data_IF_648719500293
#
_entry.id   IF_648719500293
#
_cell.length_a   1.000
_cell.length_b   1.000
_cell.length_c   1.000
_cell.angle_alpha   90.00
_cell.angle_beta   90.00
_cell.angle_gamma   90.00
#
_symmetry.space_group_name_H-M   'P 1'
#
loop_
_entity.id
_entity.type
_entity.pdbx_description
1 polymer ?
#
# COMPACT_ATOMS: atom_id res chain seq x y z
N UNK A 1 13.37 -13.24 -6.80
CA UNK A 1 13.41 -15.16 -6.58
C UNK A 1 13.16 -15.37 -5.10
N UNK A 2 12.31 -16.99 -5.39
CA UNK A 2 11.85 -17.39 -3.79
C UNK A 2 12.98 -18.46 -3.40
N UNK A 3 14.15 -17.91 -3.19
CA UNK A 3 14.80 -19.28 -2.12
C UNK A 3 14.61 -19.80 -1.15
N UNK A 4 14.45 -18.82 0.32
CA UNK A 4 13.96 -19.55 1.46
C UNK A 4 13.33 -18.08 2.14
N UNK A 5 12.04 -17.81 1.22
CA UNK A 5 11.19 -17.17 1.65
C UNK A 5 9.63 -17.77 2.99
N UNK A 6 9.81 -16.97 3.68
CA UNK A 6 8.51 -17.77 4.50
C UNK A 6 6.75 -17.33 3.79
N UNK A 7 6.28 -18.49 3.08
CA UNK A 7 5.69 -18.16 2.16
C UNK A 7 3.74 -18.02 2.93
N UNK A 8 4.33 -18.33 4.33
CA UNK A 8 3.23 -18.18 4.90
C UNK A 8 2.94 -16.47 5.19
N UNK A 9 4.33 -15.68 5.45
CA UNK A 9 3.59 -14.34 5.75
C UNK A 9 3.47 -13.65 4.43
N UNK A 10 3.74 -14.15 3.58
CA UNK A 10 3.56 -13.71 2.12
C UNK A 10 2.03 -13.80 1.87
N UNK A 11 1.26 -15.04 2.55
CA UNK A 11 0.41 -15.32 2.59
C UNK A 11 -0.50 -14.58 3.01
N UNK A 12 -0.31 -14.26 4.28
CA UNK A 12 -0.93 -13.36 4.56
C UNK A 12 -0.98 -11.53 4.68
N UNK A 13 0.34 -11.40 3.75
CA UNK A 13 0.39 -9.82 3.09
C UNK A 13 -0.27 -9.64 1.81
N UNK A 14 -0.58 -10.54 1.12
CA UNK A 14 -1.28 -10.39 0.07
C UNK A 14 -2.92 -10.96 -0.10
N UNK A 15 -3.37 -10.97 1.08
CA UNK A 15 -4.62 -11.62 1.39
C UNK A 15 -5.14 -10.01 2.05
N UNK A 16 -5.81 -9.71 0.66
CA UNK A 16 -6.68 -8.94 1.44
C UNK A 16 -8.18 -8.95 1.62
N UNK A 17 -8.79 -8.84 2.70
CA UNK A 17 -9.62 -8.45 3.39
C UNK A 17 -10.89 -7.76 2.43
N UNK A 18 -11.13 -8.04 1.57
CA UNK A 18 -12.26 -7.24 0.17
C UNK A 18 -13.01 -7.29 -0.26
N UNK A 19 -14.47 -7.85 0.58
CA UNK A 19 -15.13 -7.87 0.44
C UNK A 19 -15.95 -6.48 -0.36
N UNK A 20 -15.44 -5.24 0.01
CA UNK A 20 -16.31 -4.42 -0.61
C UNK A 20 -15.61 -3.05 -1.41
N UNK A 21 -14.03 -3.69 -1.79
CA UNK A 21 -13.34 -2.48 -2.43
C UNK A 21 -13.21 -2.84 -3.75
N UNK A 22 -13.75 -1.69 -4.53
CA UNK A 22 -13.65 -1.87 -5.65
C UNK A 22 -13.11 -1.10 -6.69
N UNK A 23 -11.89 -1.73 -7.57
CA UNK A 23 -10.95 -0.77 -8.15
C UNK A 23 -10.76 -1.05 -9.66
N UNK A 24 -10.67 -0.13 -10.59
CA UNK A 24 -10.34 -0.37 -12.06
C UNK A 24 -9.08 -0.42 -11.96
N UNK A 25 -7.85 -1.18 -11.38
CA UNK A 25 -6.31 -1.46 -11.79
C UNK A 25 -6.38 -3.24 -11.92
N UNK A 26 -5.23 -3.30 -12.61
CA UNK A 26 -5.15 -4.70 -13.15
C UNK A 26 -5.40 -5.88 -11.94
N UNK A 27 -5.94 -6.67 -11.85
CA UNK A 27 -5.95 -7.49 -10.55
C UNK A 27 -4.42 -8.41 -10.81
N UNK A 28 -4.13 -8.88 -9.63
CA UNK A 28 -2.92 -10.10 -9.14
C UNK A 28 -3.74 -11.55 -9.78
N UNK A 29 -2.61 -12.33 -10.49
CA UNK A 29 -2.80 -13.33 -10.67
C UNK A 29 -2.41 -14.08 -9.55
N UNK A 30 -3.26 -14.90 -8.66
CA UNK A 30 -2.85 -15.63 -7.63
C UNK A 30 -2.27 -17.13 -8.66
N UNK A 31 -0.57 -17.65 -7.99
CA UNK A 31 -0.33 -18.59 -8.56
C UNK A 31 0.10 -19.30 -7.54
N UNK A 32 0.18 -20.84 -7.26
CA UNK A 32 1.13 -21.49 -6.47
C UNK A 32 2.49 -20.98 -6.58
N UNK A 33 2.87 -20.88 -5.57
CA UNK A 33 4.54 -20.35 -5.38
C UNK A 33 5.37 -21.41 -4.49
N UNK A 34 6.81 -21.49 -4.66
CA UNK A 34 7.16 -22.49 -3.95
C UNK A 34 8.70 -21.89 -3.82
N UNK A 35 9.50 -22.27 -2.96
CA UNK A 35 10.54 -21.98 -2.47
C UNK A 35 11.71 -23.13 -3.05
N UNK A 36 12.95 -22.15 -3.90
CA UNK A 36 14.10 -23.32 -4.15
C UNK A 36 14.56 -24.63 -3.54
N UNK A 37 14.68 -24.19 -2.31
CA UNK A 37 14.88 -24.81 -1.14
C UNK A 37 14.26 -26.49 -1.13
N UNK A 38 12.85 -26.13 -1.73
CA UNK A 38 12.05 -27.58 -1.88
C UNK A 38 12.86 -28.40 -2.83
N UNK A 39 13.72 -27.98 -3.73
CA UNK A 39 13.90 -28.88 -4.36
C UNK A 39 15.65 -28.80 -3.89
N UNK A 40 16.46 -28.14 -3.75
CA UNK A 40 17.88 -28.00 -2.75
C UNK A 40 18.20 -27.62 -2.04
N UNK A 41 18.44 -28.04 -0.76
CA UNK A 41 18.49 -27.46 0.42
C UNK A 41 19.69 -26.82 0.68
N UNK A 42 20.86 -27.08 -0.43
CA UNK A 42 22.02 -26.37 -0.37
C UNK A 42 21.86 -24.85 -0.97
N UNK A 43 20.94 -24.76 -2.03
CA UNK A 43 20.53 -23.36 -2.47
C UNK A 43 20.77 -22.16 -1.48
N UNK A 44 21.44 -21.40 -1.79
CA UNK A 44 20.91 -19.63 -0.87
C UNK A 44 21.85 -18.69 -2.04
N UNK A 45 21.36 -17.33 -1.11
CA UNK A 45 21.39 -16.34 -2.15
C UNK A 45 22.44 -16.23 -3.67
N UNK A 46 24.07 -16.57 -2.39
CA UNK A 46 25.23 -16.57 -3.11
C UNK A 46 25.16 -17.55 -4.61
N UNK A 47 24.87 -18.48 -3.89
CA UNK A 47 25.06 -19.74 -4.95
C UNK A 47 23.49 -19.68 -6.18
N UNK A 48 22.65 -19.10 -6.01
CA UNK A 48 22.00 -18.97 -6.76
C UNK A 48 22.50 -17.61 -8.09
N UNK A 49 22.76 -16.06 -6.94
CA UNK A 49 23.58 -14.93 -7.73
C UNK A 49 24.99 -15.87 -8.67
N UNK A 50 25.26 -16.41 -8.39
CA UNK A 50 26.52 -17.00 -8.91
C UNK A 50 26.25 -18.00 -10.33
N UNK A 51 24.82 -18.76 -10.02
CA UNK A 51 24.81 -19.64 -11.42
C UNK A 51 23.97 -18.72 -12.59
N UNK A 52 23.49 -17.29 -11.80
CA UNK A 52 22.55 -16.77 -13.10
C UNK A 52 23.24 -16.04 -13.15
N UNK A 53 24.86 -15.47 -13.13
CA UNK A 53 26.55 -14.71 -13.68
C UNK A 53 26.97 -15.11 -14.44
N UNK A 54 26.76 -16.91 -13.83
CA UNK A 54 27.81 -18.33 -14.84
C UNK A 54 26.40 -18.34 -16.24
N UNK A 55 25.66 -18.40 -16.23
CA UNK A 55 24.51 -18.99 -16.99
C UNK A 55 24.63 -17.44 -18.09
N UNK A 56 24.57 -16.07 -17.59
CA UNK A 56 24.83 -14.85 -17.91
C UNK A 56 25.86 -14.62 -19.00
N UNK A 57 27.31 -14.92 -18.41
CA UNK A 57 28.50 -14.93 -19.06
C UNK A 57 28.26 -16.35 -20.38
N UNK A 58 27.56 -17.09 -20.28
CA UNK A 58 27.03 -18.01 -21.25
C UNK A 58 26.85 -17.96 -22.35
N UNK A 59 25.70 -17.29 -21.73
CA UNK A 59 24.49 -16.70 -22.88
C UNK A 59 24.47 -15.88 -23.67
N UNK A 60 25.55 -14.74 -23.22
CA UNK A 60 25.90 -13.59 -24.01
C UNK A 60 27.80 -13.67 -24.61
N UNK A 61 28.30 -14.64 -24.27
CA UNK A 61 29.39 -14.82 -24.94
C UNK A 61 29.48 -14.63 -26.25
N UNK A 62 29.29 -13.68 -26.79
CA UNK A 62 30.02 -13.54 -27.85
C UNK A 62 30.98 -13.59 -28.45
N UNK A 63 31.90 -14.36 -29.17
CA UNK A 63 33.27 -14.97 -29.70
C UNK A 63 34.20 -13.67 -30.06
N UNK A 64 34.07 -12.14 -30.35
CA UNK A 64 34.34 -11.12 -30.80
C UNK A 64 35.02 -10.44 -28.86
N UNK A 65 34.19 -10.62 -27.93
CA UNK A 65 34.18 -10.27 -26.49
C UNK A 65 34.94 -11.15 -25.60
N UNK A 66 35.44 -12.35 -26.21
CA UNK A 66 36.22 -13.41 -25.22
C UNK A 66 37.30 -12.91 -25.04
N UNK A 67 37.87 -12.05 -25.86
CA UNK A 67 39.48 -11.14 -24.57
C UNK A 67 38.96 -10.89 -23.38
N UNK A 68 38.04 -10.04 -23.02
CA UNK A 68 37.06 -8.96 -22.27
C UNK A 68 36.16 -10.05 -21.25
N UNK A 69 35.61 -10.73 -21.44
CA UNK A 69 34.61 -11.86 -20.78
C UNK A 69 35.28 -11.80 -19.05
N UNK A 70 36.37 -12.05 -18.91
CA UNK A 70 37.23 -12.88 -17.88
C UNK A 70 38.00 -10.86 -17.16
N UNK A 71 37.75 -10.15 -17.52
CA UNK A 71 37.70 -8.68 -17.13
C UNK A 71 36.30 -8.17 -16.54
N UNK A 72 35.34 -8.95 -16.93
CA UNK A 72 33.75 -8.16 -16.33
C UNK A 72 33.02 -9.12 -15.02
N UNK A 73 33.59 -8.10 -14.04
CA UNK A 73 32.81 -8.28 -12.66
C UNK A 73 31.39 -8.03 -12.44
N UNK A 74 31.02 -8.56 -11.49
CA UNK A 74 30.00 -7.89 -11.12
C UNK A 74 30.36 -6.38 -10.06
N UNK A 75 29.44 -5.77 -10.72
CA UNK A 75 30.10 -4.30 -9.39
C UNK A 75 29.15 -4.55 -7.99
N UNK A 76 30.08 -4.30 -7.17
CA UNK A 76 28.74 -4.00 -5.57
C UNK A 76 28.96 -2.64 -5.36
N UNK A 77 27.53 -2.47 -5.11
CA UNK A 77 27.25 -0.82 -5.15
C UNK A 77 27.08 -1.12 -3.78
N UNK A 78 27.68 -0.18 -2.65
CA UNK A 78 27.52 0.17 -1.43
C UNK A 78 26.89 1.69 -1.38
N UNK A 79 26.91 1.86 -0.06
CA UNK A 79 26.00 3.16 0.34
C UNK A 79 27.11 4.39 -0.15
N UNK A 80 28.12 3.99 -0.41
CA UNK A 80 29.41 4.97 -0.60
C UNK A 80 29.17 5.53 -2.30
N UNK A 81 29.25 4.82 -2.74
CA UNK A 81 28.89 4.40 -4.34
C UNK A 81 27.52 5.46 -4.59
N UNK A 82 26.99 4.81 -3.51
CA UNK A 82 25.29 5.27 -4.11
C UNK A 82 25.18 7.19 -4.03
N UNK A 83 26.08 7.53 -2.25
CA UNK A 83 26.55 9.03 -1.92
C UNK A 83 27.11 9.74 -3.04
N UNK A 84 27.70 9.07 -3.87
CA UNK A 84 28.79 9.61 -5.20
C UNK A 84 27.95 10.00 -6.43
N UNK A 85 26.54 9.65 -6.31
CA UNK A 85 25.06 9.86 -7.34
C UNK A 85 23.97 10.28 -6.95
N UNK A 86 24.18 11.63 -7.35
CA UNK A 86 22.97 12.17 -6.35
C UNK A 86 21.68 12.07 -6.91
N UNK A 87 22.06 11.95 -7.84
CA UNK A 87 20.44 11.47 -8.61
C UNK A 87 20.14 10.64 -7.50
N UNK A 88 20.88 9.41 -6.92
CA UNK A 88 19.87 7.77 -6.59
C UNK A 88 19.55 8.75 -4.94
N UNK A 89 19.82 9.50 -4.09
CA UNK A 89 19.19 10.11 -3.66
C UNK A 89 18.17 10.60 -3.85
N UNK A 90 18.03 11.80 -4.62
CA UNK A 90 16.62 12.07 -5.57
C UNK A 90 15.53 10.92 -5.60
N UNK A 91 15.92 9.94 -6.68
CA UNK A 91 14.75 8.65 -6.73
C UNK A 91 14.56 7.91 -5.67
N UNK A 92 15.24 7.74 -5.10
CA UNK A 92 15.24 7.23 -3.08
C UNK A 92 13.88 8.15 -2.56
N UNK A 93 13.82 9.11 -2.39
CA UNK A 93 12.86 10.29 -2.20
C UNK A 93 12.06 10.18 -2.81
N UNK A 94 11.76 10.44 -4.12
CA UNK A 94 10.83 10.23 -4.83
C UNK A 94 9.65 8.76 -4.62
N UNK A 95 10.75 7.62 -4.84
CA UNK A 95 10.00 6.17 -4.65
C UNK A 95 9.09 6.05 -3.62
N UNK A 96 9.86 7.00 -2.32
CA UNK A 96 9.14 6.79 -0.73
C UNK A 96 8.15 7.41 -0.60
N UNK A 97 7.89 8.83 -1.86
CA UNK A 97 7.04 9.56 -1.48
C UNK A 97 5.62 9.06 -1.88
N UNK A 98 4.73 9.67 -0.46
CA UNK A 98 3.34 9.01 -0.78
C UNK A 98 2.66 9.12 -2.49
N UNK A 99 2.86 10.22 -3.49
CA UNK A 99 2.95 10.63 -4.33
C UNK A 99 3.01 8.87 -5.25
N UNK A 100 3.95 8.59 -4.98
CA UNK A 100 4.11 7.59 -5.70
C UNK A 100 4.01 6.14 -5.35
N UNK A 101 4.22 5.84 -4.05
CA UNK A 101 3.38 4.83 -3.19
C UNK A 101 1.86 4.64 -3.36
N UNK A 102 1.09 5.53 -3.07
CA UNK A 102 -0.22 5.54 -2.94
C UNK A 102 -1.13 6.59 -4.16
N UNK A 103 -0.46 7.74 -4.37
CA UNK A 103 -0.79 8.20 -4.87
C UNK A 103 -0.71 7.71 -7.06
N UNK A 104 -0.44 7.39 -7.16
CA UNK A 104 -0.60 6.59 -8.41
C UNK A 104 -1.45 5.25 -8.28
N UNK A 105 -2.33 4.78 -7.43
CA UNK A 105 -3.83 3.90 -7.08
C UNK A 105 -4.57 4.11 -8.19
N UNK A 106 -4.85 3.93 -9.07
CA UNK A 106 -6.31 3.54 -9.82
C UNK A 106 -7.72 4.18 -8.79
N UNK A 107 -8.60 4.42 -9.77
CA UNK A 107 -9.69 4.99 -8.75
C UNK A 107 -10.42 3.86 -8.74
N UNK A 108 -10.98 4.09 -7.31
CA UNK A 108 -11.80 2.82 -6.28
C UNK A 108 -13.08 3.41 -5.95
N UNK A 109 -13.47 2.47 -5.38
CA UNK A 109 -14.53 2.86 -4.25
C UNK A 109 -14.65 1.93 -3.41
N UNK A 110 -14.68 1.93 -2.01
CA UNK A 110 -14.88 1.45 -0.69
C UNK A 110 -15.98 1.72 0.35
N UNK A 111 -16.42 0.65 0.46
CA UNK A 111 -17.86 0.64 1.59
C UNK A 111 -17.37 -0.42 2.57
N UNK A 112 -18.24 0.25 3.39
CA UNK A 112 -17.98 -0.46 5.10
C UNK A 112 -19.13 0.24 5.90
N UNK A 113 -19.65 -1.21 6.95
CA UNK A 113 -20.69 -0.74 7.68
C UNK A 113 -20.64 -1.46 9.29
N UNK A 114 -20.87 -0.90 9.83
CA UNK A 114 -20.87 -1.67 11.22
C UNK A 114 -21.80 -1.03 12.44
N UNK A 115 -22.34 -1.92 12.68
CA UNK A 115 -23.52 -1.59 14.01
C UNK A 115 -22.81 -0.79 15.24
N UNK A 116 -22.84 0.73 15.50
CA UNK A 116 -22.95 1.29 16.96
C UNK A 116 -24.02 0.90 18.32
N UNK A 117 -23.27 1.06 19.41
CA UNK A 117 -24.17 1.18 20.37
C UNK A 117 -25.52 1.86 19.97
N UNK A 118 -25.35 3.40 19.33
CA UNK A 118 -26.32 4.63 19.08
C UNK A 118 -27.08 4.02 17.18
N UNK A 119 -26.57 3.33 16.60
CA UNK A 119 -26.57 2.95 15.34
C UNK A 119 -26.15 2.58 14.53
N UNK A 120 -26.74 2.35 13.41
CA UNK A 120 -25.94 1.24 12.16
C UNK A 120 -25.62 2.23 10.91
N UNK A 121 -24.52 2.42 11.11
CA UNK A 121 -23.80 3.34 9.59
C UNK A 121 -23.15 2.82 8.57
N UNK A 122 -23.14 3.35 7.49
CA UNK A 122 -23.09 2.66 6.52
C UNK A 122 -21.78 3.95 6.07
N UNK A 123 -20.80 3.60 5.40
CA UNK A 123 -19.75 4.85 4.72
C UNK A 123 -19.41 4.26 3.90
N UNK A 124 -19.64 4.69 2.34
CA UNK A 124 -19.06 5.10 1.19
C UNK A 124 -17.86 6.24 0.87
N UNK A 125 -16.79 5.63 0.25
CA UNK A 125 -15.65 6.29 -0.12
C UNK A 125 -15.61 5.97 -1.61
N UNK A 126 -14.99 7.47 -2.25
CA UNK A 126 -14.42 6.81 -3.36
C UNK A 126 -13.27 7.78 -3.52
N UNK A 127 -11.65 7.07 -4.73
CA UNK A 127 -10.71 8.10 -4.00
C UNK A 127 -9.85 7.55 -5.52
N UNK A 128 -9.48 8.62 -5.90
CA UNK A 128 -8.60 8.85 -7.24
C UNK A 128 -6.92 9.75 -6.83
N UNK A 129 -6.29 8.89 -7.21
CA UNK A 129 -4.77 8.72 -7.08
C UNK A 129 -4.51 9.30 -5.63
N UNK A 130 -4.89 8.28 -5.09
CA UNK A 130 -5.40 8.39 -3.24
C UNK A 130 -5.85 9.11 -2.22
N UNK A 131 -6.53 10.65 -3.53
CA UNK A 131 -7.31 11.49 -2.78
C UNK A 131 -8.81 11.23 -2.83
N UNK A 132 -9.83 11.70 -1.57
CA UNK A 132 -10.82 11.30 -1.28
C UNK A 132 -11.82 11.80 -2.10
N UNK A 133 -12.08 11.71 -2.96
CA UNK A 133 -13.18 12.54 -3.93
C UNK A 133 -14.82 12.74 -3.60
N UNK A 134 -14.72 11.18 -2.97
CA UNK A 134 -15.88 12.01 -2.69
C UNK A 134 -16.32 10.68 -0.96
N UNK A 135 -17.08 11.44 0.11
CA UNK A 135 -17.46 10.42 1.49
C UNK A 135 -19.24 10.70 1.41
N UNK A 136 -19.29 9.48 1.42
CA UNK A 136 -21.55 9.42 2.17
C UNK A 136 -21.22 8.68 3.13
N UNK A 137 -21.86 9.19 4.29
CA UNK A 137 -22.09 8.45 5.64
C UNK A 137 -23.97 8.40 5.62
N UNK A 138 -24.18 7.48 5.91
CA UNK A 138 -25.41 6.80 6.15
C UNK A 138 -25.81 6.81 7.57
N UNK A 139 -26.79 7.08 8.17
CA UNK A 139 -27.39 6.51 9.20
C UNK A 139 -28.43 5.94 9.77
N UNK A 140 -28.76 5.19 10.23
CA UNK A 140 -29.99 4.84 10.49
C UNK A 140 -31.24 5.12 11.56
N UNK A 141 -30.77 5.27 12.53
CA UNK A 141 -31.55 6.15 13.37
C UNK A 141 -31.66 7.80 13.15
N UNK A 142 -31.11 8.30 12.79
CA UNK A 142 -30.82 9.94 12.72
C UNK A 142 -32.34 10.63 11.95
N UNK A 143 -33.17 10.77 13.24
CA UNK A 143 -34.10 11.88 13.02
C UNK A 143 -33.86 12.96 13.83
N UNK A 144 -32.40 13.19 14.07
CA UNK A 144 -31.67 14.65 14.74
C UNK A 144 -31.42 15.12 13.83
N UNK A 145 -31.54 16.63 13.61
CA UNK A 145 -30.93 17.74 12.83
C UNK A 145 -29.83 17.99 12.95
N UNK A 146 -29.42 17.60 14.27
CA UNK A 146 -27.60 17.92 14.35
C UNK A 146 -26.44 17.17 13.88
N UNK A 147 -27.18 15.80 14.38
CA UNK A 147 -26.15 14.65 13.36
C UNK A 147 -26.02 15.38 11.98
N UNK A 148 -27.33 15.21 11.21
CA UNK A 148 -27.32 15.36 9.91
C UNK A 148 -26.22 16.75 9.68
N UNK A 149 -26.12 17.49 10.88
CA UNK A 149 -25.01 18.85 10.34
C UNK A 149 -23.57 18.12 10.34
N UNK A 150 -23.53 17.12 11.35
CA UNK A 150 -22.12 16.49 11.96
C UNK A 150 -21.68 15.69 10.57
N UNK A 151 -22.64 14.65 10.32
CA UNK A 151 -22.67 13.98 9.01
C UNK A 151 -21.93 14.95 7.59
N UNK A 152 -22.67 15.97 7.17
CA UNK A 152 -22.19 16.81 6.11
C UNK A 152 -20.97 17.41 6.73
N UNK A 153 -20.44 17.85 7.59
CA UNK A 153 -19.18 18.13 8.48
C UNK A 153 -18.31 17.39 8.00
N UNK A 154 -18.37 16.10 8.33
CA UNK A 154 -17.58 15.49 7.88
C UNK A 154 -17.11 14.85 6.98
N UNK A 155 -18.11 14.64 5.73
CA UNK A 155 -18.20 14.62 4.69
C UNK A 155 -17.28 15.24 3.51
N UNK A 156 -17.56 16.77 4.20
CA UNK A 156 -17.05 17.89 3.54
C UNK A 156 -15.26 18.26 4.43
N UNK A 157 -14.88 17.82 5.28
CA UNK A 157 -13.31 17.65 5.98
C UNK A 157 -12.94 16.83 5.65
N UNK A 158 -13.88 15.64 4.90
CA UNK A 158 -12.89 14.07 4.93
C UNK A 158 -12.58 14.31 2.82
N UNK A 159 -13.20 15.35 2.35
CA UNK A 159 -13.32 15.67 1.01
C UNK A 159 -11.51 16.37 0.71
N UNK A 160 -11.25 15.67 -0.37
CA UNK A 160 -9.65 16.39 -0.73
C UNK A 160 -8.85 15.92 0.13
N UNK A 161 -8.54 15.11 0.78
CA UNK A 161 -7.32 14.63 1.54
C UNK A 161 -6.80 13.04 0.78
N UNK A 162 -6.09 13.06 1.54
CA UNK A 162 -5.37 11.58 1.68
C UNK A 162 -6.13 10.50 1.98
N UNK A 163 -6.20 9.42 1.79
CA UNK A 163 -6.99 8.33 1.51
C UNK A 163 -6.32 7.80 3.25
N UNK A 164 -5.01 8.00 3.54
CA UNK A 164 -4.10 7.47 4.75
C UNK A 164 -4.23 8.56 5.80
N UNK A 165 -4.70 9.48 5.71
CA UNK A 165 -4.71 10.58 6.73
C UNK A 165 -5.84 10.76 7.64
N UNK A 166 -6.83 10.22 8.26
CA UNK A 166 -8.42 10.44 8.80
C UNK A 166 -8.19 10.78 9.96
N UNK A 167 -6.82 10.19 10.66
CA UNK A 167 -6.95 10.47 12.17
C UNK A 167 -6.59 12.14 12.35
N UNK A 168 -5.94 13.08 11.68
CA UNK A 168 -5.62 14.70 11.65
C UNK A 168 -6.73 15.27 11.12
N UNK A 169 -7.89 14.53 10.42
CA UNK A 169 -9.11 15.41 10.28
C UNK A 169 -10.37 15.47 11.65
N UNK A 170 -10.09 13.61 11.90
CA UNK A 170 -11.08 13.47 13.61
C UNK A 170 -10.94 14.47 14.56
N UNK A 171 -9.50 14.65 14.58
CA UNK A 171 -9.00 15.15 15.54
C UNK A 171 -9.39 16.86 16.13
N UNK A 172 -9.53 17.34 14.89
CA UNK A 172 -9.48 18.80 14.37
C UNK A 172 -10.91 18.62 14.49
N UNK A 173 -11.68 17.91 14.13
CA UNK A 173 -13.52 18.20 14.62
C UNK A 173 -14.01 17.97 15.60
N UNK A 174 -13.17 16.95 16.35
CA UNK A 174 -13.22 16.75 17.57
C UNK A 174 -13.08 17.38 18.68
N UNK A 175 -11.85 18.60 18.34
CA UNK A 175 -11.68 19.86 19.62
C UNK A 175 -12.71 21.23 19.27
N UNK A 176 -13.46 21.59 17.96
CA UNK A 176 -14.11 21.95 17.57
C UNK A 176 -15.69 21.75 17.93
N UNK A 177 -16.06 20.57 18.44
CA UNK A 177 -17.54 20.09 18.86
C UNK A 177 -17.42 19.25 19.90
N UNK A 178 -17.77 19.87 21.41
CA UNK A 178 -17.95 19.28 22.53
C UNK A 178 -18.85 18.43 22.77
N UNK A 179 -20.05 18.41 22.25
CA UNK A 179 -21.23 17.71 22.72
C UNK A 179 -21.22 16.59 22.10
N UNK A 180 -20.77 16.19 20.90
CA UNK A 180 -20.91 15.07 20.49
C UNK A 180 -19.53 14.22 20.22
N UNK A 181 -18.66 14.70 21.39
CA UNK A 181 -16.91 14.08 20.92
C UNK A 181 -16.85 12.45 21.00
N UNK A 182 -17.61 11.67 21.76
CA UNK A 182 -17.91 10.17 21.82
C UNK A 182 -18.27 9.61 20.52
N UNK A 183 -19.49 10.35 19.83
CA UNK A 183 -19.60 9.60 18.49
C UNK A 183 -18.88 9.69 17.55
N UNK A 184 -18.22 11.30 17.63
CA UNK A 184 -17.30 11.29 16.62
C UNK A 184 -15.75 10.64 16.64
N UNK A 185 -15.27 10.31 17.91
CA UNK A 185 -14.54 9.51 18.35
C UNK A 185 -14.85 8.56 18.03
N UNK A 186 -15.89 7.44 18.43
CA UNK A 186 -16.03 5.88 17.57
C UNK A 186 -15.93 5.88 16.33
N UNK A 187 -16.79 7.43 15.62
CA UNK A 187 -16.64 6.76 13.86
C UNK A 187 -15.44 6.98 13.98
N UNK A 188 -14.28 8.21 14.20
CA UNK A 188 -12.95 7.75 13.76
C UNK A 188 -12.23 7.05 13.97
N UNK A 189 -12.39 6.44 14.78
CA UNK A 189 -11.56 5.27 15.09
C UNK A 189 -12.13 4.61 14.23
N UNK A 190 -13.32 3.41 14.34
CA UNK A 190 -13.79 2.94 13.19
C UNK A 190 -13.36 3.14 11.67
N UNK A 191 -13.44 4.10 11.05
CA UNK A 191 -13.08 4.97 9.66
C UNK A 191 -11.61 4.40 9.83
N UNK A 192 -10.64 4.73 10.64
CA UNK A 192 -9.30 4.23 10.88
C UNK A 192 -8.70 2.97 10.60
N UNK A 193 -9.36 2.28 11.53
CA UNK A 193 -9.69 1.00 11.17
C UNK A 193 -9.98 0.37 9.89
N UNK A 194 -10.82 0.86 9.52
CA UNK A 194 -11.95 0.10 8.30
C UNK A 194 -11.17 0.33 6.64
N UNK A 195 -10.09 1.46 6.50
CA UNK A 195 -9.50 1.67 5.71
C UNK A 195 -8.13 1.03 5.08
#
# INVERSE_FOLDING_TARGET
MLIDTDLNQIKEYLKVKKDNLISKGVKSVPSPVVNLRKYSSTVNHYSFCNAVWEEFKESYNDPICKERIDEIHPIYVDENMIAEIPKITKYREELESWNWTLGQTPEFTNEFEKNFAWGHVKAFFESKNGIITKVSLTASNVSNVEYKNLVTLLENSLKGNKYDVPQVIFNNIITSNNEHHKIIKDLGDWIIESL
#
